data_IF_536399157757
#
_entry.id   IF_536399157757
#
_cell.length_a   1.000
_cell.length_b   1.000
_cell.length_c   1.000
_cell.angle_alpha   90.00
_cell.angle_beta   90.00
_cell.angle_gamma   90.00
#
_symmetry.space_group_name_H-M   'P 1'
#
loop_
_entity.id
_entity.type
_entity.pdbx_description
1 polymer ?
#
# COMPACT_ATOMS: atom_id res chain seq x y z
N UNK A 1 5.84 20.13 14.95
CA UNK A 1 4.92 19.40 16.19
C UNK A 1 5.49 18.02 14.97
N UNK A 2 5.77 17.17 16.19
CA UNK A 2 6.48 15.56 15.91
C UNK A 2 5.09 14.87 15.55
N UNK A 3 5.73 14.18 14.54
CA UNK A 3 4.59 13.18 13.93
C UNK A 3 4.14 12.04 15.54
N UNK A 4 4.57 11.97 16.28
CA UNK A 4 4.03 11.06 17.51
C UNK A 4 3.30 12.20 18.31
N UNK A 5 3.51 13.36 18.27
CA UNK A 5 2.06 14.55 18.94
C UNK A 5 1.18 14.85 17.68
N UNK A 6 1.14 14.35 16.53
CA UNK A 6 -0.26 14.16 15.53
C UNK A 6 -0.91 13.04 15.94
N UNK A 7 -0.28 12.01 16.10
CA UNK A 7 -1.09 11.11 16.22
C UNK A 7 -2.02 11.03 17.49
N UNK A 8 -1.07 11.31 18.83
CA UNK A 8 -1.75 12.11 20.11
C UNK A 8 -2.79 12.93 19.96
N UNK A 9 -2.44 13.87 19.03
CA UNK A 9 -3.86 14.89 18.52
C UNK A 9 -5.13 14.58 18.10
N UNK A 10 -4.50 13.49 17.13
CA UNK A 10 -5.73 12.42 16.14
C UNK A 10 -6.42 11.83 17.17
N UNK A 11 -5.81 11.07 18.75
CA UNK A 11 -6.35 10.24 19.11
C UNK A 11 -7.24 11.23 20.33
N UNK A 12 -6.71 12.66 20.59
CA UNK A 12 -7.73 13.52 21.51
C UNK A 12 -8.95 13.87 21.24
N UNK A 13 -8.94 13.90 19.34
CA UNK A 13 -9.51 14.45 18.76
C UNK A 13 -10.91 13.03 18.41
N UNK A 14 -10.95 12.02 18.01
CA UNK A 14 -11.34 11.22 18.50
C UNK A 14 -12.33 10.25 19.50
N UNK A 15 -11.96 11.17 20.74
CA UNK A 15 -12.43 10.28 21.71
C UNK A 15 -13.26 11.80 22.20
N UNK A 16 -13.22 13.32 21.76
CA UNK A 16 -14.24 14.45 21.72
C UNK A 16 -15.28 14.30 20.56
N UNK A 17 -15.22 13.37 19.54
CA UNK A 17 -15.98 12.74 18.54
C UNK A 17 -16.69 12.00 19.26
N UNK A 18 -16.40 10.61 19.75
CA UNK A 18 -17.17 9.91 20.55
C UNK A 18 -17.63 9.83 22.15
N UNK A 19 -17.59 10.72 22.48
CA UNK A 19 -17.76 11.79 23.77
C UNK A 19 -19.39 12.31 23.17
N UNK A 20 -19.49 13.34 22.29
CA UNK A 20 -20.16 13.80 21.82
C UNK A 20 -21.44 13.13 21.28
N UNK A 21 -20.81 12.16 20.64
CA UNK A 21 -21.21 10.66 20.19
C UNK A 21 -22.22 10.08 20.83
N UNK A 22 -21.78 9.50 22.06
CA UNK A 22 -22.18 9.10 23.30
C UNK A 22 -23.10 10.41 23.84
N UNK A 23 -23.06 11.50 24.22
CA UNK A 23 -23.82 12.17 24.68
C UNK A 23 -25.10 12.28 24.07
N UNK A 24 -25.47 12.29 22.47
CA UNK A 24 -26.25 12.77 21.84
C UNK A 24 -26.96 11.29 21.64
N UNK A 25 -26.53 9.96 21.77
CA UNK A 25 -26.99 9.05 22.35
C UNK A 25 -28.25 8.78 23.70
N UNK A 26 -26.98 9.40 24.49
CA UNK A 26 -27.94 9.49 25.87
C UNK A 26 -29.38 10.79 25.89
N UNK A 27 -29.00 11.51 25.25
CA UNK A 27 -30.65 12.43 25.18
C UNK A 27 -31.54 11.69 23.58
N UNK A 28 -31.29 10.91 22.90
CA UNK A 28 -32.17 10.14 22.29
C UNK A 28 -32.87 8.82 22.71
N UNK A 29 -32.44 8.33 24.04
CA UNK A 29 -32.73 6.76 24.89
C UNK A 29 -33.56 7.51 26.22
N UNK A 30 -34.05 8.39 26.78
CA UNK A 30 -35.01 9.01 27.23
C UNK A 30 -36.58 9.40 27.02
N UNK A 31 -36.90 8.93 25.56
CA UNK A 31 -38.15 8.76 25.19
C UNK A 31 -38.14 7.78 24.46
N UNK A 32 -38.59 6.66 25.07
CA UNK A 32 -39.21 5.56 24.46
C UNK A 32 -38.91 4.34 25.06
N UNK A 33 -39.85 3.84 26.15
CA UNK A 33 -39.50 2.38 26.48
C UNK A 33 -41.65 1.91 27.03
N UNK A 34 -42.31 1.76 26.03
CA UNK A 34 -43.02 0.77 26.71
C UNK A 34 -43.32 -0.48 25.63
N UNK A 35 -43.44 -1.31 26.12
CA UNK A 35 -44.25 -3.06 25.80
C UNK A 35 -43.45 -3.75 25.00
N UNK A 36 -44.20 -5.25 25.62
CA UNK A 36 -43.55 -6.93 25.99
C UNK A 36 -43.75 -7.57 24.62
N UNK A 37 -43.39 -8.80 24.73
CA UNK A 37 -43.23 -10.06 25.06
C UNK A 37 -42.88 -10.56 22.96
N UNK A 38 -41.58 -11.47 23.32
CA UNK A 38 -41.72 -12.58 23.78
C UNK A 38 -42.11 -13.95 22.78
N UNK A 39 -41.70 -14.92 21.60
CA UNK A 39 -41.65 -16.45 21.88
C UNK A 39 -40.57 -16.36 21.10
N UNK A 40 -39.61 -17.53 20.97
CA UNK A 40 -39.64 -19.10 21.28
C UNK A 40 -39.06 -19.66 20.35
N UNK A 41 -38.03 -20.24 19.97
CA UNK A 41 -37.58 -21.78 19.50
C UNK A 41 -38.27 -22.67 18.66
N UNK A 42 -37.49 -23.15 17.41
CA UNK A 42 -37.25 -24.52 17.72
C UNK A 42 -36.55 -24.64 16.34
N UNK A 43 -35.44 -25.87 16.16
CA UNK A 43 -34.41 -26.11 14.93
C UNK A 43 -35.64 -27.05 14.10
N UNK A 44 -35.24 -27.35 13.12
CA UNK A 44 -34.55 -28.72 12.36
C UNK A 44 -34.02 -28.74 11.05
N UNK A 45 -33.36 -29.63 11.42
CA UNK A 45 -31.94 -29.84 10.15
C UNK A 45 -32.34 -30.52 8.94
N UNK A 46 -31.44 -30.52 7.88
CA UNK A 46 -31.25 -31.95 6.97
C UNK A 46 -29.63 -31.41 6.27
N UNK A 47 -28.95 -33.46 7.09
CA UNK A 47 -28.17 -33.22 6.05
C UNK A 47 -28.44 -33.73 4.37
N UNK A 48 -27.33 -33.05 3.28
CA UNK A 48 -27.84 -34.01 2.39
C UNK A 48 -25.82 -33.73 1.31
N UNK A 49 -25.63 -35.04 1.39
CA UNK A 49 -24.26 -35.48 0.37
C UNK A 49 -24.27 -34.59 -0.86
N UNK A 50 -23.68 -34.02 -1.78
CA UNK A 50 -23.40 -34.35 -2.92
C UNK A 50 -22.36 -34.16 -3.48
N UNK A 51 -21.05 -34.84 -4.14
CA UNK A 51 -20.44 -34.46 -5.10
C UNK A 51 -20.10 -33.80 -6.06
N UNK A 52 -18.45 -33.52 -6.03
CA UNK A 52 -17.74 -32.64 -6.60
C UNK A 52 -17.82 -32.58 -8.45
N UNK A 53 -18.49 -31.54 -9.06
CA UNK A 53 -17.94 -31.50 -10.33
C UNK A 53 -17.40 -30.00 -10.68
N UNK A 54 -15.77 -30.58 -11.07
CA UNK A 54 -15.30 -29.25 -12.00
C UNK A 54 -15.68 -28.54 -12.65
N UNK A 55 -16.13 -27.18 -12.53
CA UNK A 55 -16.25 -26.31 -13.59
C UNK A 55 -15.44 -24.94 -13.40
N UNK A 56 -15.10 -24.68 -14.55
CA UNK A 56 -14.41 -23.50 -15.19
C UNK A 56 -14.83 -22.09 -14.60
N UNK A 57 -14.26 -21.40 -13.81
CA UNK A 57 -14.54 -20.39 -13.61
C UNK A 57 -13.68 -19.12 -14.62
N UNK A 58 -14.92 -18.42 -15.68
CA UNK A 58 -14.62 -17.03 -16.11
C UNK A 58 -15.33 -16.09 -15.74
N UNK A 59 -14.29 -15.33 -15.04
CA UNK A 59 -14.60 -14.16 -14.16
C UNK A 59 -15.48 -12.73 -15.09
N UNK A 60 -16.57 -12.84 -15.51
CA UNK A 60 -16.78 -11.56 -15.95
C UNK A 60 -17.39 -10.79 -14.88
N UNK A 61 -16.68 -9.21 -15.21
CA UNK A 61 -16.77 -8.48 -13.79
C UNK A 61 -18.16 -7.60 -14.01
N UNK A 62 -18.91 -7.24 -13.02
CA UNK A 62 -20.55 -6.60 -13.25
C UNK A 62 -19.89 -5.28 -14.02
N UNK A 63 -21.08 -4.70 -15.06
CA UNK A 63 -21.26 -3.30 -15.19
C UNK A 63 -22.02 -2.48 -14.10
N UNK A 64 -21.70 -1.71 -13.90
CA UNK A 64 -22.05 -0.60 -13.43
C UNK A 64 -21.81 0.83 -14.22
N UNK A 65 -23.51 1.20 -14.15
CA UNK A 65 -23.75 2.25 -14.68
C UNK A 65 -23.40 3.99 -14.78
N UNK A 66 -22.69 4.34 -15.31
CA UNK A 66 -22.78 6.29 -15.27
C UNK A 66 -22.74 7.04 -14.41
N UNK A 67 -22.11 7.75 -12.88
CA UNK A 67 -22.63 8.84 -12.53
C UNK A 67 -21.57 10.15 -12.97
N UNK A 68 -21.72 11.14 -13.25
CA UNK A 68 -21.27 12.23 -14.10
C UNK A 68 -20.62 13.31 -13.12
N UNK A 69 -19.25 13.95 -13.48
CA UNK A 69 -18.67 14.53 -12.30
C UNK A 69 -18.59 15.84 -11.64
N UNK A 70 -18.03 15.50 -10.63
CA UNK A 70 -18.29 16.86 -9.57
C UNK A 70 -16.69 16.44 -9.34
N UNK A 71 -16.08 18.00 -9.43
CA UNK A 71 -14.42 18.18 -9.33
C UNK A 71 -14.72 18.41 -7.56
N UNK A 72 -13.68 17.08 -6.90
CA UNK A 72 -13.41 17.11 -5.69
C UNK A 72 -11.70 17.87 -5.78
N UNK A 73 -11.32 19.06 -5.50
CA UNK A 73 -10.30 18.94 -4.87
C UNK A 73 -10.23 18.10 -3.26
N UNK A 74 -9.64 16.81 -3.41
CA UNK A 74 -9.68 15.77 -2.34
C UNK A 74 -9.12 16.22 -1.09
N UNK A 75 -9.55 17.02 0.18
CA UNK A 75 -9.64 17.54 1.11
C UNK A 75 -8.73 16.23 2.07
N UNK A 76 -7.34 16.62 2.76
CA UNK A 76 -7.00 15.92 3.29
C UNK A 76 -7.47 14.64 4.22
N UNK A 77 -9.10 14.81 4.94
CA UNK A 77 -9.59 14.10 5.37
C UNK A 77 -10.36 12.98 4.97
N UNK A 78 -10.04 13.13 2.84
CA UNK A 78 -10.61 11.55 2.59
C UNK A 78 -9.10 10.71 2.82
N UNK A 79 -8.20 11.28 1.84
CA UNK A 79 -6.91 10.42 2.28
C UNK A 79 -6.76 9.60 3.59
N UNK A 80 -6.80 10.18 4.46
CA UNK A 80 -6.46 9.84 5.94
C UNK A 80 -7.43 8.83 6.04
N UNK A 81 -8.65 8.63 5.92
CA UNK A 81 -9.61 7.69 5.84
C UNK A 81 -9.48 6.46 4.93
N UNK A 82 -9.18 6.82 3.65
CA UNK A 82 -8.63 5.56 3.08
C UNK A 82 -7.76 4.77 3.82
N UNK A 83 -6.46 5.74 4.23
CA UNK A 83 -5.78 5.00 4.99
C UNK A 83 -6.04 4.02 6.35
N UNK A 84 -7.25 5.19 7.11
CA UNK A 84 -7.24 3.85 8.23
C UNK A 84 -8.57 2.82 7.68
N UNK A 85 -9.29 3.32 6.79
CA UNK A 85 -9.55 1.78 6.04
C UNK A 85 -8.80 0.60 5.56
N UNK A 86 -7.91 0.88 4.91
CA UNK A 86 -6.89 0.19 4.55
C UNK A 86 -5.80 -0.37 5.10
N UNK A 87 -5.50 0.25 6.28
CA UNK A 87 -4.80 -0.62 7.15
C UNK A 87 -5.53 -1.28 8.36
N UNK A 88 -6.80 -1.34 8.58
CA UNK A 88 -7.82 -1.89 9.34
C UNK A 88 -7.24 -3.05 9.86
N UNK A 89 -7.32 -3.83 9.08
CA UNK A 89 -7.12 -5.23 9.36
C UNK A 89 -5.27 -5.38 10.00
N UNK A 90 -4.57 -5.11 9.50
CA UNK A 90 -2.95 -4.65 9.91
C UNK A 90 -2.88 -4.11 11.18
N UNK A 91 -3.69 -3.07 11.53
CA UNK A 91 -4.31 -2.25 13.26
C UNK A 91 -4.98 -2.80 14.42
N UNK A 92 -5.78 -4.21 13.89
CA UNK A 92 -6.57 -4.84 14.64
C UNK A 92 -5.42 -6.04 15.01
N UNK A 93 -5.06 -6.52 14.16
CA UNK A 93 -4.00 -7.79 14.36
C UNK A 93 -2.87 -7.45 15.55
N UNK A 94 -2.15 -6.15 15.06
CA UNK A 94 -1.38 -5.08 15.55
C UNK A 94 -1.96 -5.08 17.09
N UNK A 95 -2.57 -4.59 17.53
CA UNK A 95 -3.70 -4.59 18.62
C UNK A 95 -3.77 -5.76 19.28
N UNK A 96 -4.54 -6.58 18.84
CA UNK A 96 -4.62 -8.27 20.14
C UNK A 96 -3.06 -8.62 19.86
N UNK A 97 -2.17 -8.41 19.23
CA UNK A 97 -1.30 -8.88 19.90
C UNK A 97 -0.23 -7.84 20.93
N UNK A 98 -0.26 -7.22 20.66
CA UNK A 98 0.27 -6.09 21.76
C UNK A 98 -1.04 -6.17 23.24
N UNK A 99 -1.72 -6.46 23.28
CA UNK A 99 -3.12 -6.72 24.48
C UNK A 99 -2.36 -8.13 24.64
N UNK A 100 -2.81 -8.76 24.07
CA UNK A 100 -1.90 -10.20 24.58
C UNK A 100 -0.64 -10.35 25.32
N UNK A 101 0.14 -9.73 24.58
CA UNK A 101 1.74 -9.45 25.24
C UNK A 101 1.44 -8.76 26.56
N UNK A 102 0.58 -7.77 27.03
CA UNK A 102 0.64 -6.59 28.08
C UNK A 102 -0.06 -7.65 29.24
N UNK A 103 -1.03 -8.61 28.79
CA UNK A 103 -1.95 -9.85 29.50
C UNK A 103 -0.40 -10.39 30.00
N UNK A 104 0.17 -11.08 28.93
CA UNK A 104 0.76 -12.40 29.79
C UNK A 104 2.11 -11.74 30.61
N UNK A 105 2.26 -10.30 29.99
CA UNK A 105 3.73 -9.84 30.95
C UNK A 105 3.62 -9.13 32.02
N UNK A 106 3.75 -9.25 33.72
CA UNK A 106 3.39 -8.71 34.90
C UNK A 106 4.58 -7.58 34.86
N UNK A 107 5.74 -7.81 34.26
CA UNK A 107 7.03 -6.82 34.52
C UNK A 107 7.44 -6.70 32.83
N UNK A 108 7.56 -5.42 32.64
CA UNK A 108 9.06 -5.17 31.33
C UNK A 108 10.44 -5.86 31.86
N UNK A 109 10.16 -6.60 31.31
CA UNK A 109 11.92 -7.22 31.75
C UNK A 109 12.43 -8.22 29.92
N UNK A 110 13.17 -8.76 30.58
CA UNK A 110 14.04 -9.21 29.14
C UNK A 110 13.17 -10.17 28.23
N UNK A 111 12.52 -11.23 28.92
CA UNK A 111 11.36 -12.32 28.56
C UNK A 111 10.24 -11.08 27.59
N UNK A 112 9.85 -10.10 27.97
CA UNK A 112 8.84 -9.06 27.27
C UNK A 112 9.43 -8.72 26.36
N UNK A 113 10.85 -8.35 25.80
CA UNK A 113 11.48 -8.09 24.54
C UNK A 113 11.61 -8.86 23.57
N UNK A 114 12.19 -10.02 24.35
CA UNK A 114 12.28 -11.20 23.59
C UNK A 114 11.04 -11.51 22.33
N UNK A 115 9.99 -11.31 23.37
CA UNK A 115 7.85 -11.76 22.89
C UNK A 115 7.09 -10.52 21.81
N UNK A 116 8.34 -9.39 22.06
CA UNK A 116 8.42 -8.07 21.52
C UNK A 116 8.88 -8.39 19.89
N UNK A 117 9.95 -8.92 19.96
CA UNK A 117 10.60 -9.11 18.99
C UNK A 117 10.06 -10.33 17.87
N UNK A 118 9.95 -11.74 18.43
CA UNK A 118 9.15 -12.54 18.14
C UNK A 118 7.64 -11.64 17.55
N UNK A 119 7.24 -10.87 18.35
CA UNK A 119 5.84 -10.39 17.53
C UNK A 119 6.37 -9.38 16.45
N UNK A 120 7.29 -8.93 15.96
CA UNK A 120 7.56 -7.84 14.84
C UNK A 120 7.68 -8.66 14.08
N UNK A 121 8.45 -9.94 14.38
CA UNK A 121 8.93 -10.95 13.29
C UNK A 121 7.64 -11.54 12.52
N UNK A 122 6.84 -12.14 13.79
CA UNK A 122 5.87 -12.75 12.96
C UNK A 122 4.00 -11.42 12.71
N UNK A 123 4.98 -10.24 12.37
CA UNK A 123 4.08 -9.22 11.49
C UNK A 123 4.74 -9.14 10.06
N UNK A 124 5.66 -9.95 9.82
CA UNK A 124 6.48 -9.47 8.81
C UNK A 124 7.31 -8.51 8.81
N UNK A 125 7.71 -7.82 9.66
CA UNK A 125 8.94 -6.84 9.94
C UNK A 125 10.22 -7.11 9.95
N UNK A 126 10.09 -8.32 9.25
CA UNK A 126 11.64 -9.08 9.07
C UNK A 126 12.96 -9.34 10.84
N UNK A 127 13.53 -10.16 10.97
CA UNK A 127 14.66 -10.68 11.81
C UNK A 127 15.42 -9.41 12.68
N UNK A 128 16.55 -9.40 11.29
CA UNK A 128 17.38 -8.09 12.01
C UNK A 128 16.21 -6.58 12.00
N UNK A 129 15.38 -6.50 11.47
CA UNK A 129 14.68 -4.99 11.43
C UNK A 129 13.99 -5.21 13.02
N UNK A 130 13.37 -6.53 13.32
CA UNK A 130 12.97 -7.14 14.51
C UNK A 130 13.83 -6.55 15.88
N UNK A 131 15.05 -7.16 15.63
CA UNK A 131 16.14 -6.93 16.48
C UNK A 131 16.48 -5.82 16.99
N UNK A 132 16.75 -4.83 15.99
CA UNK A 132 17.06 -3.05 16.11
C UNK A 132 16.34 -2.96 17.26
N UNK A 133 14.51 -3.12 16.33
CA UNK A 133 13.67 -2.32 17.14
C UNK A 133 13.63 -2.81 18.70
N UNK A 134 13.58 -3.84 18.71
CA UNK A 134 13.49 -4.55 20.43
C UNK A 134 14.69 -3.95 20.88
N UNK A 135 15.97 -4.23 20.61
CA UNK A 135 16.63 -3.74 21.01
C UNK A 135 16.86 -1.89 21.41
N UNK A 136 16.44 -1.17 20.71
CA UNK A 136 16.47 0.20 21.07
C UNK A 136 15.31 0.66 21.78
N UNK A 137 14.12 -0.25 21.79
CA UNK A 137 12.95 0.05 22.46
C UNK A 137 13.30 -0.21 23.75
N UNK A 138 14.24 -1.44 24.46
CA UNK A 138 14.68 -1.72 25.73
C UNK A 138 15.69 -0.79 26.12
N UNK A 139 16.33 0.22 25.59
CA UNK A 139 17.03 1.44 25.91
C UNK A 139 16.19 2.84 25.94
N UNK A 140 15.25 2.89 25.07
CA UNK A 140 14.20 4.27 25.21
C UNK A 140 13.56 3.87 26.75
N UNK A 141 12.70 2.71 26.84
CA UNK A 141 12.25 2.01 27.92
C UNK A 141 12.76 2.71 29.27
N UNK A 142 14.38 2.42 29.08
CA UNK A 142 14.68 2.42 30.50
C UNK A 142 15.36 3.60 30.63
N UNK A 143 15.12 4.30 29.74
CA UNK A 143 15.88 6.24 29.74
C UNK A 143 14.26 6.75 30.16
N UNK A 144 12.88 6.49 29.44
CA UNK A 144 11.81 6.82 29.81
C UNK A 144 11.67 6.60 31.52
N UNK A 145 12.24 5.54 32.17
CA UNK A 145 11.77 4.70 33.16
C UNK A 145 10.42 4.54 32.89
N UNK A 146 9.74 3.75 31.89
CA UNK A 146 8.59 3.45 31.73
C UNK A 146 8.15 1.97 32.58
N UNK A 147 7.45 2.75 33.29
CA UNK A 147 7.09 0.84 33.97
C UNK A 147 5.59 0.44 34.14
N UNK A 148 4.51 1.52 33.28
CA UNK A 148 3.24 1.01 32.80
C UNK A 148 3.10 0.66 31.89
N UNK A 149 2.39 -0.32 31.38
CA UNK A 149 2.03 -1.04 30.05
C UNK A 149 1.51 0.37 29.17
N UNK A 150 0.70 1.00 29.76
CA UNK A 150 0.34 2.21 29.13
C UNK A 150 2.01 2.83 28.14
N UNK A 151 2.43 3.20 29.54
CA UNK A 151 3.73 4.29 28.93
C UNK A 151 4.51 3.10 28.13
N UNK A 152 5.08 2.16 28.37
CA UNK A 152 5.25 1.17 27.17
C UNK A 152 4.76 1.33 25.47
N UNK A 153 3.97 0.99 26.29
CA UNK A 153 2.96 0.69 24.66
C UNK A 153 2.83 2.03 24.05
N UNK A 154 2.80 3.35 24.64
CA UNK A 154 2.94 4.80 24.11
C UNK A 154 4.20 4.87 23.16
N UNK A 155 5.85 4.37 24.48
CA UNK A 155 7.02 4.65 23.75
C UNK A 155 7.38 3.27 23.08
N UNK A 156 6.67 2.48 23.00
CA UNK A 156 6.67 1.61 21.38
C UNK A 156 6.22 2.06 19.97
N UNK A 157 5.17 2.90 20.37
CA UNK A 157 4.38 3.49 19.16
C UNK A 157 5.21 4.71 18.55
N UNK A 158 5.92 5.50 20.13
CA UNK A 158 6.49 6.58 19.85
C UNK A 158 8.12 6.30 18.76
N UNK A 159 9.16 5.00 19.49
CA UNK A 159 10.10 4.71 18.70
C UNK A 159 10.00 4.35 17.31
N UNK A 160 8.68 3.59 17.11
CA UNK A 160 8.36 3.09 15.78
C UNK A 160 7.96 4.12 14.96
N UNK A 161 7.23 4.92 15.43
CA UNK A 161 7.08 6.29 14.29
C UNK A 161 8.76 7.41 14.44
N UNK A 162 9.37 7.48 15.36
CA UNK A 162 10.88 7.62 15.34
C UNK A 162 11.39 7.07 13.88
N UNK A 163 11.67 5.94 13.68
CA UNK A 163 12.40 5.04 12.94
C UNK A 163 11.82 5.27 11.17
N UNK A 164 10.30 5.33 11.50
CA UNK A 164 9.64 5.80 10.05
C UNK A 164 10.06 7.36 9.82
N UNK A 165 10.87 8.29 10.74
CA UNK A 165 10.67 9.68 10.34
C UNK A 165 12.25 9.65 10.01
N UNK A 166 13.49 9.16 10.88
CA UNK A 166 14.68 9.24 10.82
C UNK A 166 14.99 8.23 9.40
N UNK A 167 14.80 7.11 8.49
CA UNK A 167 14.68 7.11 7.45
C UNK A 167 14.29 7.91 6.55
N UNK A 168 13.49 8.85 6.55
CA UNK A 168 12.57 9.77 5.35
C UNK A 168 13.30 11.32 5.66
N UNK A 169 13.80 11.83 6.35
CA UNK A 169 14.92 12.76 6.06
C UNK A 169 15.60 12.92 4.36
N UNK A 170 16.10 11.53 4.50
CA UNK A 170 16.86 11.44 3.04
C UNK A 170 16.48 10.72 1.70
N UNK A 171 14.89 10.35 2.43
CA UNK A 171 13.92 9.98 1.16
C UNK A 171 12.72 10.83 0.74
N UNK A 172 13.18 11.10 -1.20
CA UNK A 172 12.01 11.71 -1.38
C UNK A 172 10.77 10.48 -1.91
N UNK A 173 9.64 10.93 -1.18
CA UNK A 173 8.44 9.78 -1.29
C UNK A 173 7.57 10.35 -2.41
N UNK A 174 7.71 11.60 -2.93
CA UNK A 174 7.21 12.20 -3.72
C UNK A 174 7.41 11.45 -5.00
N UNK A 175 6.82 11.35 -6.05
CA UNK A 175 6.97 10.84 -7.66
C UNK A 175 8.05 11.98 -8.47
N UNK A 176 9.28 11.65 -8.99
CA UNK A 176 9.98 12.77 -9.86
C UNK A 176 9.15 13.04 -11.17
N UNK A 177 8.43 14.02 -11.03
CA UNK A 177 7.48 14.40 -12.15
C UNK A 177 8.40 15.57 -12.97
N UNK A 178 8.64 15.88 -13.76
CA UNK A 178 9.73 16.98 -14.77
C UNK A 178 8.37 17.96 -14.49
N UNK A 179 8.73 19.22 -14.45
CA UNK A 179 8.46 20.08 -14.60
C UNK A 179 8.02 20.93 -16.26
N UNK A 180 7.66 20.97 -16.73
CA UNK A 180 6.74 21.02 -18.75
C UNK A 180 7.63 20.29 -19.46
N UNK A 181 7.99 18.85 -18.78
CA UNK A 181 8.75 17.50 -19.93
C UNK A 181 7.97 16.73 -19.50
N UNK A 182 8.42 15.91 -20.38
CA UNK A 182 7.79 14.62 -20.33
C UNK A 182 8.44 13.29 -19.11
N UNK A 183 6.95 13.25 -18.11
CA UNK A 183 7.63 12.16 -16.97
C UNK A 183 7.51 10.84 -17.81
N UNK A 184 8.43 10.21 -17.40
CA UNK A 184 8.84 8.99 -17.59
C UNK A 184 9.17 7.64 -16.82
N UNK A 185 7.71 6.81 -16.43
CA UNK A 185 7.72 5.83 -15.31
C UNK A 185 7.53 4.40 -15.76
N UNK A 186 8.78 3.50 -15.62
CA UNK A 186 9.01 2.04 -15.61
C UNK A 186 8.43 1.59 -14.55
N UNK A 187 7.48 0.96 -14.77
CA UNK A 187 6.99 -0.12 -13.92
C UNK A 187 6.89 -1.88 -13.84
N UNK A 188 7.93 -2.08 -12.85
CA UNK A 188 8.76 -3.37 -12.84
C UNK A 188 8.18 -4.26 -11.68
N UNK A 189 8.09 -5.66 -11.43
CA UNK A 189 7.89 -6.53 -10.46
C UNK A 189 7.08 -7.87 -10.58
N UNK A 190 6.68 -8.58 -10.02
CA UNK A 190 6.62 -9.42 -10.58
C UNK A 190 5.10 -10.03 -10.84
N UNK A 191 4.84 -10.60 -11.55
CA UNK A 191 2.83 -11.04 -11.89
C UNK A 191 2.49 -11.03 -10.45
N UNK A 192 1.04 -10.67 -10.77
CA UNK A 192 0.11 -10.88 -9.83
C UNK A 192 0.24 -9.48 -8.57
N UNK A 193 1.27 -8.71 -8.53
CA UNK A 193 1.87 -7.57 -7.37
C UNK A 193 0.69 -6.39 -7.76
N UNK A 194 -0.04 -6.22 -8.97
CA UNK A 194 -1.07 -5.13 -9.17
C UNK A 194 -0.32 -4.15 -10.03
N UNK A 195 0.54 -4.47 -10.74
CA UNK A 195 1.42 -3.03 -11.86
C UNK A 195 0.43 -2.84 -12.72
N UNK A 196 -0.19 -3.57 -13.50
CA UNK A 196 -1.33 -2.80 -14.67
C UNK A 196 -2.56 -2.10 -14.01
N UNK A 197 -2.35 -2.63 -12.51
CA UNK A 197 -3.63 -2.22 -11.68
C UNK A 197 -3.25 -0.61 -11.37
N UNK A 198 -2.03 -0.65 -10.45
CA UNK A 198 -1.46 0.75 -10.51
C UNK A 198 -1.47 1.52 -11.68
N UNK A 199 -0.98 0.83 -12.45
CA UNK A 199 -0.96 1.63 -13.78
C UNK A 199 -1.95 2.79 -14.18
N UNK A 200 -2.72 1.76 -13.97
CA UNK A 200 -4.29 2.62 -14.31
C UNK A 200 -4.97 3.21 -13.60
N UNK A 201 -4.56 3.11 -12.30
CA UNK A 201 -5.12 4.06 -11.28
C UNK A 201 -4.22 5.23 -11.53
N UNK A 202 -3.21 5.06 -11.43
CA UNK A 202 -2.41 6.09 -12.03
C UNK A 202 -2.51 7.42 -12.91
N UNK A 203 -3.13 6.27 -14.11
CA UNK A 203 -3.08 7.13 -15.01
C UNK A 203 -4.72 7.99 -15.16
N UNK A 204 -5.69 7.28 -14.37
CA UNK A 204 -7.08 7.96 -13.90
C UNK A 204 -6.48 9.04 -12.99
N UNK A 205 -5.65 8.90 -11.89
CA UNK A 205 -5.51 10.00 -11.11
C UNK A 205 -4.52 11.41 -11.95
N UNK A 206 -4.21 10.90 -12.92
CA UNK A 206 -3.00 12.16 -13.50
C UNK A 206 -4.32 13.00 -14.68
N UNK A 207 -5.25 12.05 -15.07
CA UNK A 207 -6.59 12.32 -16.11
C UNK A 207 -6.85 13.47 -15.65
N UNK A 208 -7.46 13.33 -14.18
CA UNK A 208 -8.01 14.01 -12.96
C UNK A 208 -7.85 15.75 -13.15
N UNK A 209 -6.46 15.38 -12.77
CA UNK A 209 -5.80 16.55 -12.84
C UNK A 209 -5.40 17.27 -14.15
N UNK A 210 -6.00 16.73 -15.07
CA UNK A 210 -5.90 17.22 -16.27
C UNK A 210 -4.59 17.42 -17.16
N UNK A 211 -4.08 16.52 -16.45
CA UNK A 211 -2.53 15.77 -17.56
C UNK A 211 -3.06 14.94 -19.16
N UNK A 212 -2.08 15.46 -19.47
CA UNK A 212 -1.79 14.52 -21.23
C UNK A 212 -1.03 13.15 -20.68
N UNK A 213 -1.55 12.31 -20.52
CA UNK A 213 -1.28 10.75 -19.75
C UNK A 213 -1.05 9.80 -21.55
N UNK A 214 -0.19 9.08 -21.80
CA UNK A 214 -0.02 8.08 -22.23
C UNK A 214 0.19 6.78 -21.70
N UNK A 215 -0.28 5.43 -21.83
CA UNK A 215 0.18 4.36 -21.77
C UNK A 215 1.24 3.41 -22.82
N UNK A 216 2.09 2.51 -22.17
CA UNK A 216 2.50 1.39 -22.91
C UNK A 216 2.71 0.07 -22.69
N UNK A 217 1.88 -0.83 -23.21
CA UNK A 217 1.79 -2.42 -23.23
C UNK A 217 2.85 -2.90 -23.65
N UNK A 218 4.12 -2.89 -22.33
CA UNK A 218 5.18 -3.53 -22.99
C UNK A 218 5.53 -4.97 -22.04
N UNK A 219 3.93 -5.85 -21.20
CA UNK A 219 3.95 -6.73 -21.09
C UNK A 219 3.55 -7.40 -22.36
N UNK A 220 4.62 -7.50 -23.42
CA UNK A 220 3.63 -8.29 -24.90
C UNK A 220 3.95 -9.57 -24.68
N UNK A 221 4.59 -9.95 -23.67
CA UNK A 221 4.59 -11.67 -23.82
C UNK A 221 2.85 -12.38 -23.16
N UNK A 222 1.77 -11.66 -22.72
CA UNK A 222 1.01 -12.22 -21.99
C UNK A 222 0.14 -11.06 -22.97
N UNK A 223 -0.95 -11.50 -23.70
CA UNK A 223 -1.74 -11.47 -24.47
C UNK A 223 -3.27 -10.63 -23.67
N UNK A 224 -3.63 -11.39 -22.52
CA UNK A 224 -4.04 -10.67 -21.20
C UNK A 224 -3.85 -9.64 -20.88
N UNK A 225 -2.73 -9.49 -20.65
CA UNK A 225 -1.90 -7.95 -19.86
C UNK A 225 -2.07 -7.04 -20.87
N UNK A 226 -1.92 -6.86 -22.34
CA UNK A 226 -1.89 -6.19 -22.94
C UNK A 226 -3.69 -5.37 -23.11
N UNK A 227 -4.65 -6.76 -23.18
CA UNK A 227 -6.34 -6.75 -23.11
C UNK A 227 -6.36 -5.70 -22.14
N UNK A 228 -5.77 -6.21 -20.97
CA UNK A 228 -6.11 -5.68 -19.59
C UNK A 228 -5.50 -3.72 -19.42
N UNK A 229 -4.25 -3.69 -19.86
CA UNK A 229 -3.81 -2.29 -19.72
C UNK A 229 -4.46 -1.74 -20.95
N UNK A 230 -5.39 -2.29 -22.33
CA UNK A 230 -5.95 -1.22 -23.27
C UNK A 230 -7.98 -1.21 -22.58
N UNK A 231 -8.10 -1.94 -21.59
CA UNK A 231 -9.23 -1.95 -20.88
C UNK A 231 -9.13 -0.71 -19.90
N UNK A 232 -8.02 -0.25 -19.32
CA UNK A 232 -7.79 0.74 -18.42
C UNK A 232 -7.70 1.82 -19.11
N UNK A 233 -7.38 2.06 -20.28
CA UNK A 233 -6.78 3.12 -20.98
C UNK A 233 -8.16 3.38 -21.70
N UNK A 234 -9.17 2.52 -22.27
CA UNK A 234 -10.63 3.05 -22.21
C UNK A 234 -11.39 3.59 -21.17
N UNK A 235 -10.93 3.01 -20.04
CA UNK A 235 -11.65 3.06 -18.26
C UNK A 235 -11.66 4.42 -18.10
N UNK A 236 -10.46 5.22 -19.12
CA UNK A 236 -9.72 6.28 -18.11
C UNK A 236 -10.00 7.37 -19.06
N UNK A 237 -10.02 7.27 -20.40
CA UNK A 237 -9.88 7.90 -21.78
C UNK A 237 -8.25 7.96 -21.44
N UNK A 238 -7.43 7.24 -22.02
CA UNK A 238 -5.76 7.51 -21.91
C UNK A 238 -5.77 6.83 -23.01
N UNK A 239 -5.20 7.10 -24.31
CA UNK A 239 -4.61 6.57 -25.35
C UNK A 239 -3.40 4.79 -24.97
N UNK A 240 -3.28 4.41 -25.42
CA UNK A 240 -2.43 3.05 -25.26
C UNK A 240 -1.74 2.21 -25.97
N UNK A 241 -0.40 2.68 -26.46
CA UNK A 241 0.75 2.09 -27.46
C UNK A 241 0.81 0.79 -27.11
N UNK A 242 0.96 0.16 -27.89
CA UNK A 242 0.63 -1.29 -27.67
C UNK A 242 1.72 -2.05 -29.02
N UNK A 243 1.83 -3.27 -29.16
CA UNK A 243 2.64 -4.37 -30.23
C UNK A 243 1.55 -5.54 -30.13
N UNK A 244 2.25 -6.13 -31.04
CA UNK A 244 1.16 -7.61 -31.00
C UNK A 244 1.61 -8.60 -29.92
N UNK A 245 1.08 -9.25 -29.84
CA UNK A 245 1.70 -10.79 -29.14
C UNK A 245 3.07 -11.04 -29.41
N UNK A 246 3.77 -11.12 -28.18
CA UNK A 246 5.51 -11.78 -28.76
C UNK A 246 5.71 -10.71 -29.27
N UNK A 247 5.53 -9.25 -29.47
CA UNK A 247 6.47 -8.49 -29.56
C UNK A 247 7.66 -8.28 -29.18
N UNK A 248 8.89 -7.24 -29.64
CA UNK A 248 9.47 -7.00 -28.47
C UNK A 248 9.27 -5.76 -27.88
N UNK A 249 9.32 -6.09 -26.29
CA UNK A 249 9.14 -4.70 -25.97
C UNK A 249 9.66 -3.80 -25.62
N UNK A 250 11.03 -3.55 -26.11
CA UNK A 250 11.31 -2.58 -26.07
C UNK A 250 11.40 -1.79 -27.36
N UNK A 251 11.22 -2.62 -28.39
CA UNK A 251 10.25 -1.63 -29.69
C UNK A 251 9.05 -0.97 -29.02
N UNK A 252 8.04 -1.63 -28.01
CA UNK A 252 6.69 -1.29 -28.01
C UNK A 252 6.91 0.46 -27.42
N UNK A 253 8.24 0.20 -26.76
CA UNK A 253 8.25 1.39 -25.25
C UNK A 253 9.14 2.10 -26.30
N UNK A 254 10.15 1.70 -27.22
CA UNK A 254 10.63 3.04 -28.71
C UNK A 254 9.47 4.11 -29.37
N UNK A 255 8.21 3.15 -29.78
CA UNK A 255 7.20 3.91 -30.18
C UNK A 255 6.32 4.68 -29.11
N UNK A 256 6.17 4.36 -27.65
CA UNK A 256 5.49 5.05 -27.36
C UNK A 256 6.58 6.17 -26.81
N UNK A 257 7.91 6.49 -26.82
CA UNK A 257 8.37 7.33 -26.11
C UNK A 257 8.72 8.48 -27.69
N UNK A 258 8.48 7.73 -28.58
CA UNK A 258 8.43 9.15 -29.75
C UNK A 258 6.86 9.47 -29.75
N UNK A 259 5.76 8.59 -29.79
CA UNK A 259 4.95 9.45 -29.51
C UNK A 259 4.25 10.46 -28.20
N UNK A 260 5.34 10.25 -27.62
CA UNK A 260 4.57 10.97 -25.79
C UNK A 260 5.61 12.18 -26.33
N UNK A 261 6.49 12.38 -27.00
CA UNK A 261 7.06 13.85 -27.73
C UNK A 261 6.73 14.47 -28.49
N UNK A 262 5.55 13.79 -29.65
CA UNK A 262 5.46 14.34 -30.59
C UNK A 262 4.20 14.74 -30.01
N UNK A 263 3.01 14.15 -29.31
CA UNK A 263 2.09 14.62 -29.12
C UNK A 263 1.70 15.58 -27.80
N UNK A 264 3.36 15.65 -27.15
CA UNK A 264 3.07 16.85 -25.88
C UNK A 264 2.64 16.29 -24.47
N UNK A 265 2.78 14.87 -24.62
CA UNK A 265 2.20 14.24 -23.54
C UNK A 265 2.91 14.68 -22.13
N UNK A 266 2.37 14.62 -20.42
CA UNK A 266 2.98 14.96 -19.77
C UNK A 266 3.14 13.74 -19.23
N UNK A 267 2.76 13.05 -19.35
CA UNK A 267 3.27 11.25 -18.50
C UNK A 267 3.15 10.60 -19.61
N UNK A 268 4.22 9.36 -19.41
CA UNK A 268 3.82 8.04 -19.91
C UNK A 268 4.43 7.27 -18.91
N UNK A 269 3.75 6.13 -18.81
CA UNK A 269 3.24 5.42 -17.89
C UNK A 269 3.91 3.35 -18.78
N UNK A 270 4.90 3.03 -18.45
CA UNK A 270 5.36 1.90 -18.86
C UNK A 270 5.09 0.46 -18.56
N UNK A 271 3.73 -0.12 -19.03
CA UNK A 271 4.12 -1.56 -17.80
C UNK A 271 5.01 -2.71 -18.64
N UNK A 272 5.56 -3.63 -17.63
CA UNK A 272 6.43 -4.31 -17.85
C UNK A 272 6.23 -6.06 -17.42
N UNK A 273 6.90 -7.10 -18.08
CA UNK A 273 6.71 -8.22 -17.99
C UNK A 273 7.00 -8.59 -16.51
N UNK A 274 6.86 -9.51 -15.91
CA UNK A 274 6.89 -10.15 -14.76
C UNK A 274 7.29 -11.44 -14.14
N UNK A 275 8.06 -11.83 -15.21
CA UNK A 275 8.33 -13.39 -15.19
C UNK A 275 9.41 -13.47 -14.12
N UNK A 276 9.49 -13.74 -12.75
CA UNK A 276 11.26 -13.44 -12.12
C UNK A 276 11.14 -15.20 -12.05
N UNK A 277 10.88 -16.06 -12.76
CA UNK A 277 11.11 -17.24 -12.54
C UNK A 277 12.30 -17.33 -13.40
N UNK A 278 12.33 -16.50 -14.71
CA UNK A 278 13.37 -16.60 -15.81
C UNK A 278 13.95 -15.48 -15.69
N UNK A 279 15.02 -15.21 -14.38
CA UNK A 279 15.50 -14.01 -13.71
C UNK A 279 16.69 -13.44 -15.25
N UNK A 280 17.19 -14.35 -15.45
CA UNK A 280 18.37 -13.41 -17.06
C UNK A 280 17.85 -12.64 -17.89
N UNK A 281 16.48 -13.36 -18.48
CA UNK A 281 15.92 -13.19 -19.58
C UNK A 281 15.28 -11.88 -18.93
N UNK A 282 14.28 -11.96 -17.97
CA UNK A 282 13.56 -10.74 -17.79
C UNK A 282 14.77 -9.57 -17.40
N UNK A 283 15.59 -9.81 -17.00
CA UNK A 283 16.69 -8.74 -16.24
C UNK A 283 17.42 -7.89 -17.39
N UNK A 284 18.02 -8.90 -18.65
CA UNK A 284 18.28 -8.64 -19.79
C UNK A 284 17.10 -7.62 -20.60
N UNK A 285 15.82 -7.59 -20.75
CA UNK A 285 14.62 -7.13 -21.16
C UNK A 285 14.63 -5.51 -20.88
N UNK A 286 14.53 -5.62 -19.63
CA UNK A 286 14.29 -4.48 -18.59
C UNK A 286 15.76 -3.91 -18.87
N UNK A 287 16.76 -4.61 -18.75
CA UNK A 287 17.61 -3.22 -19.43
C UNK A 287 17.52 -2.63 -20.74
N UNK A 288 17.33 -3.70 -21.33
CA UNK A 288 16.96 -2.92 -23.07
C UNK A 288 16.27 -2.10 -22.90
N UNK A 289 14.79 -2.04 -22.35
CA UNK A 289 14.26 -0.94 -22.43
C UNK A 289 14.41 0.11 -21.93
N UNK A 290 15.27 0.39 -21.00
CA UNK A 290 15.91 1.00 -20.23
C UNK A 290 17.04 2.44 -21.06
N UNK A 291 18.25 1.32 -21.82
CA UNK A 291 18.53 1.27 -22.85
C UNK A 291 18.06 2.69 -24.07
N UNK A 292 17.22 1.77 -24.32
CA UNK A 292 16.20 2.62 -25.75
C UNK A 292 15.49 4.02 -24.84
N UNK A 293 15.28 4.01 -23.06
CA UNK A 293 14.31 5.01 -22.98
C UNK A 293 15.44 5.61 -22.70
N UNK A 294 16.90 5.35 -22.21
CA UNK A 294 17.82 6.66 -21.99
C UNK A 294 18.08 7.01 -23.76
N UNK A 295 18.49 6.63 -24.82
CA UNK A 295 18.65 6.81 -26.29
C UNK A 295 17.97 8.11 -26.03
N UNK A 296 16.57 8.04 -26.49
CA UNK A 296 15.07 9.01 -26.45
C UNK A 296 15.58 9.95 -25.70
N UNK A 297 16.01 9.97 -24.21
CA UNK A 297 15.76 10.75 -23.24
C UNK A 297 16.65 10.45 -22.08
N UNK A 298 18.04 11.10 -22.03
CA UNK A 298 19.17 10.50 -21.24
C UNK A 298 18.70 11.18 -19.94
N UNK A 299 17.48 11.69 -19.33
CA UNK A 299 17.36 11.94 -18.38
C UNK A 299 16.62 10.84 -17.44
N UNK A 300 15.45 9.78 -18.99
CA UNK A 300 14.58 9.13 -18.48
C UNK A 300 15.50 7.71 -18.17
N UNK A 301 14.42 6.82 -17.67
CA UNK A 301 13.45 6.98 -16.82
C UNK A 301 13.85 8.05 -15.75
N UNK A 302 12.25 8.77 -15.53
CA UNK A 302 12.67 9.66 -14.28
C UNK A 302 12.40 8.58 -12.97
N UNK A 303 11.34 7.39 -13.36
CA UNK A 303 10.77 6.78 -11.72
C UNK A 303 11.01 4.92 -12.56
N UNK A 304 11.56 4.38 -11.74
CA UNK A 304 11.91 2.80 -12.02
C UNK A 304 10.62 2.37 -10.78
N UNK A 305 9.29 2.46 -10.96
CA UNK A 305 8.90 1.80 -9.48
C UNK A 305 8.37 0.16 -9.85
N UNK A 306 8.96 0.02 -8.49
CA UNK A 306 8.77 -1.41 -8.28
C UNK A 306 7.58 -1.32 -7.47
N UNK A 307 6.90 -2.34 -8.15
CA UNK A 307 5.39 -2.64 -7.48
C UNK A 307 5.34 -4.24 -6.87
N UNK A 308 5.17 -4.31 -5.35
CA UNK A 308 5.12 -5.15 -4.75
C UNK A 308 4.10 -5.15 -3.98
N UNK A 309 3.65 -6.45 -3.41
CA UNK A 309 1.93 -7.35 -3.08
C UNK A 309 2.27 -7.12 -1.70
N UNK A 310 1.68 -6.70 -0.87
CA UNK A 310 2.14 -6.50 1.13
C UNK A 310 1.47 -7.74 1.56
N UNK A 311 0.59 -8.15 0.96
CA UNK A 311 0.29 -9.76 1.37
C UNK A 311 1.19 -10.86 1.86
N UNK A 312 2.58 -10.53 0.51
CA UNK A 312 3.20 -11.54 0.53
C UNK A 312 4.68 -11.86 1.55
N UNK A 313 4.51 -10.62 2.69
CA UNK A 313 5.53 -10.60 3.28
C UNK A 313 6.97 -10.55 3.12
N UNK A 314 7.64 -11.61 3.65
CA UNK A 314 9.46 -11.68 3.16
C UNK A 314 9.52 -11.92 2.01
N UNK A 315 8.65 -12.51 1.09
CA UNK A 315 8.80 -12.89 -0.15
C UNK A 315 9.14 -11.26 -0.98
N UNK A 316 8.11 -10.65 -0.41
CA UNK A 316 8.45 -8.87 -1.22
C UNK A 316 9.70 -8.21 -1.31
N UNK A 317 10.35 -8.58 0.01
CA UNK A 317 11.21 -8.28 0.70
C UNK A 317 12.95 -8.97 0.36
N UNK A 318 12.75 -10.22 -0.38
CA UNK A 318 13.55 -10.26 -1.38
C UNK A 318 13.33 -10.29 -2.82
N UNK A 319 12.02 -10.34 -3.64
CA UNK A 319 11.91 -9.39 -4.48
C UNK A 319 12.43 -7.82 -5.04
N UNK A 320 12.47 -7.45 -4.06
CA UNK A 320 13.31 -5.79 -4.46
C UNK A 320 14.29 -5.65 -4.19
N UNK A 321 14.77 -6.71 -3.08
CA UNK A 321 16.43 -7.00 -2.89
C UNK A 321 17.10 -7.67 -4.63
N UNK A 322 16.17 -8.52 -5.49
CA UNK A 322 16.30 -8.46 -6.67
C UNK A 322 16.74 -7.87 -7.81
N UNK A 323 15.33 -6.90 -7.45
CA UNK A 323 15.04 -5.98 -8.34
C UNK A 323 15.96 -4.82 -8.68
N UNK A 324 16.41 -4.41 -6.78
CA UNK A 324 17.43 -3.15 -6.64
C UNK A 324 18.61 -3.57 -7.36
N UNK A 325 19.26 -4.52 -7.06
CA UNK A 325 20.24 -4.69 -7.74
C UNK A 325 20.82 -5.03 -9.54
N UNK A 326 19.32 -5.06 -10.10
CA UNK A 326 19.60 -5.03 -11.69
C UNK A 326 19.14 -3.74 -12.34
N UNK A 327 17.71 -3.74 -11.64
CA UNK A 327 17.22 -2.12 -12.51
C UNK A 327 17.16 -1.20 -12.29
N UNK A 328 18.03 -0.66 -11.06
CA UNK A 328 18.13 0.85 -10.40
C UNK A 328 16.81 1.39 -9.82
N UNK A 329 16.07 0.15 -9.28
CA UNK A 329 14.69 0.98 -8.65
C UNK A 329 14.88 2.05 -8.08
N UNK A 330 14.11 2.84 -8.33
CA UNK A 330 14.02 5.10 -7.53
C UNK A 330 13.03 4.74 -6.82
N UNK A 331 11.83 3.83 -6.56
CA UNK A 331 10.89 3.90 -5.28
C UNK A 331 9.68 2.46 -5.82
N UNK A 332 9.19 2.20 -4.24
CA UNK A 332 8.16 1.30 -4.41
C UNK A 332 6.41 1.63 -4.02
N UNK A 333 6.09 0.77 -5.12
CA UNK A 333 4.33 0.96 -5.36
C UNK A 333 3.89 -0.16 -4.04
N UNK A 334 3.31 -0.16 -2.98
CA UNK A 334 2.92 -1.50 -2.26
C UNK A 334 1.65 -1.23 -2.31
N UNK A 335 1.15 -2.40 -2.86
CA UNK A 335 -0.33 -2.76 -3.31
C UNK A 335 -0.81 -4.02 -2.68
N UNK A 336 -2.43 -3.92 -2.32
CA UNK A 336 -2.84 -4.69 -1.34
C UNK A 336 -3.06 -5.10 0.14
N UNK A 337 -2.62 -3.54 0.34
CA UNK A 337 -2.47 -3.16 1.94
C UNK A 337 -3.78 -3.64 2.79
N UNK A 338 -5.09 -2.88 2.17
CA UNK A 338 -6.46 -3.65 2.84
C UNK A 338 -6.74 -5.08 2.54
N UNK A 339 -6.04 -5.97 2.22
CA UNK A 339 -5.95 -7.16 1.83
C UNK A 339 -5.32 -8.22 3.45
N UNK A 340 -4.59 -7.15 3.88
CA UNK A 340 -3.19 -7.83 4.58
C UNK A 340 -3.45 -7.52 6.49
N UNK A 341 -2.68 -8.81 7.14
CA UNK A 341 -2.44 -7.97 8.61
C UNK A 341 -1.09 -7.88 8.72
N UNK A 342 -0.31 -8.07 7.17
CA UNK A 342 1.33 -8.03 7.55
C UNK A 342 1.63 -6.26 6.88
N UNK A 343 0.94 -5.34 7.45
CA UNK A 343 1.67 -4.23 6.97
C UNK A 343 2.86 -3.41 7.40
N UNK A 344 3.73 -4.80 8.40
CA UNK A 344 5.21 -4.58 8.71
C UNK A 344 5.87 -4.45 7.96
N UNK A 345 6.00 -5.04 6.45
CA UNK A 345 6.52 -5.34 5.59
C UNK A 345 7.06 -4.28 4.91
N UNK A 346 6.44 -2.65 5.19
CA UNK A 346 7.48 -1.56 4.65
C UNK A 346 7.70 -0.68 5.26
N UNK A 347 7.71 -1.29 6.47
CA UNK A 347 9.87 -1.18 7.75
C UNK A 347 10.15 -1.86 7.46
N UNK A 348 9.90 -2.62 6.84
CA UNK A 348 11.48 -3.75 6.83
C UNK A 348 12.13 -3.45 5.24
N UNK A 349 11.09 -3.59 4.25
CA UNK A 349 11.85 -2.73 2.67
C UNK A 349 12.73 -1.99 2.60
N UNK A 350 12.12 -0.56 3.41
CA UNK A 350 12.36 0.61 3.78
C UNK A 350 13.93 0.86 4.63
N UNK A 351 14.03 -0.12 5.57
CA UNK A 351 14.85 -0.21 6.34
C UNK A 351 15.81 -0.77 5.55
N UNK A 352 16.31 -2.17 4.94
CA UNK A 352 16.51 -2.74 5.04
C UNK A 352 17.51 -2.74 3.12
N UNK A 353 16.75 -2.09 2.43
CA UNK A 353 16.78 -1.55 0.50
C UNK A 353 16.43 -0.54 0.79
N UNK A 354 16.34 0.46 2.05
CA UNK A 354 16.48 2.42 1.49
C UNK A 354 15.97 2.50 0.16
N UNK A 355 14.81 2.23 0.15
CA UNK A 355 14.31 2.33 -1.40
C UNK A 355 13.14 3.46 -0.74
N UNK A 356 12.32 4.34 -1.55
CA UNK A 356 11.41 5.09 -0.56
C UNK A 356 9.76 4.81 -1.44
N UNK A 357 9.22 4.32 -0.59
CA UNK A 357 7.70 4.48 -1.03
C UNK A 357 7.21 5.41 -1.17
N UNK A 358 6.67 5.55 -2.35
CA UNK A 358 5.92 6.18 -3.28
C UNK A 358 4.50 6.55 -3.60
N UNK A 359 4.24 5.43 -3.25
CA UNK A 359 2.78 5.02 -3.99
C UNK A 359 1.73 3.82 -2.87
N UNK A 360 0.80 3.73 -2.54
CA UNK A 360 0.54 2.81 -1.90
C UNK A 360 -1.00 2.52 -2.29
N UNK A 361 -1.94 1.18 -2.94
CA UNK A 361 -2.97 0.78 -3.06
C UNK A 361 -3.66 0.35 -1.24
N UNK A 362 -4.51 1.00 -1.51
CA UNK A 362 -5.50 0.88 -0.38
C UNK A 362 -7.18 0.23 -0.60
N UNK A 363 -7.25 -0.49 -1.90
CA UNK A 363 -7.99 -0.93 -2.06
C UNK A 363 -8.34 -1.06 -4.03
N UNK A 364 -9.75 -1.74 -4.10
CA UNK A 364 -9.69 -2.00 -5.25
C UNK A 364 -10.07 -1.19 -6.37
N UNK A 365 -10.82 -0.01 -5.50
CA UNK A 365 -11.55 1.02 -6.11
C UNK A 365 -10.59 1.75 -6.70
N UNK A 366 -11.22 2.61 -8.09
CA UNK A 366 -10.15 3.27 -8.84
C UNK A 366 -9.29 4.00 -8.14
N UNK A 367 -10.06 4.81 -7.64
CA UNK A 367 -9.51 5.73 -6.45
C UNK A 367 -8.51 5.55 -4.92
N UNK A 368 -8.21 4.14 -5.20
CA UNK A 368 -7.86 3.62 -4.04
C UNK A 368 -5.96 3.66 -4.47
N UNK A 369 -5.67 4.36 -4.69
CA UNK A 369 -4.71 4.41 -4.95
C UNK A 369 -3.77 6.15 -4.44
N UNK A 370 -2.89 6.17 -3.66
CA UNK A 370 -2.98 7.18 -2.83
C UNK A 370 -1.03 7.27 -3.36
N UNK A 371 -0.35 8.78 -2.54
CA UNK A 371 0.99 8.94 -2.79
C UNK A 371 1.24 8.98 -1.26
N UNK A 372 2.37 7.84 -0.97
CA UNK A 372 2.77 7.53 0.39
C UNK A 372 3.14 8.98 1.14
N UNK A 373 2.48 9.39 2.33
CA UNK A 373 2.83 9.79 3.49
C UNK A 373 3.15 8.99 4.68
N UNK A 374 3.97 9.32 4.70
CA UNK A 374 4.58 8.35 6.56
C UNK A 374 3.54 8.77 7.40
N UNK A 375 3.32 9.96 7.83
CA UNK A 375 2.17 10.33 8.48
C UNK A 375 1.05 9.85 8.67
N UNK A 376 0.41 9.60 7.60
CA UNK A 376 -0.50 8.85 7.17
C UNK A 376 -0.90 7.84 7.32
N UNK A 377 -0.11 7.31 6.88
CA UNK A 377 0.72 5.63 7.29
C UNK A 377 0.51 5.60 8.69
N UNK A 378 1.24 5.71 8.99
CA UNK A 378 1.89 5.56 10.78
C UNK A 378 0.82 6.23 11.93
N UNK A 379 -0.41 7.15 11.66
CA UNK A 379 -1.86 7.26 12.37
C UNK A 379 -2.33 6.26 11.51
N UNK A 380 -2.53 6.00 10.26
CA UNK A 380 -3.81 4.71 10.26
C UNK A 380 -3.66 3.46 11.13
N UNK A 381 -2.22 3.08 11.04
CA UNK A 381 -1.18 2.16 11.79
C UNK A 381 -2.15 2.22 13.31
N UNK A 382 -1.78 2.96 13.97
CA UNK A 382 -1.46 3.15 15.43
C UNK A 382 -2.93 3.95 15.69
N UNK A 383 -3.51 4.44 15.22
CA UNK A 383 -5.09 5.18 15.71
C UNK A 383 -5.59 4.32 16.32
N UNK A 384 -6.07 4.77 17.70
CA UNK A 384 -7.19 4.25 18.44
C UNK A 384 -5.76 3.08 19.37
N UNK A 385 -4.38 2.82 19.19
CA UNK A 385 -3.44 2.42 20.35
C UNK A 385 -3.15 3.30 21.06
N UNK A 386 -3.18 4.27 20.99
CA UNK A 386 -2.26 4.52 22.35
C UNK A 386 -3.57 4.67 23.91
N UNK A 387 -2.56 4.17 24.31
CA UNK A 387 -3.55 4.42 26.18
C UNK A 387 -3.27 5.83 27.02
N UNK A 388 -3.97 6.17 27.61
CA UNK A 388 -3.80 7.00 28.62
C UNK A 388 -3.13 6.50 30.02
N UNK A 389 -2.29 7.00 30.47
CA UNK A 389 -1.39 6.94 31.13
C UNK A 389 -1.63 6.62 32.63
#
# INVERSE_FOLDING_TARGET
MGLFDKIKHAFVKDKEEEKQTEDTTQETLEDEKTDESTETDAAKGSETEEEFEETTESTAFPVDEQEETEKIEEAPADTQKKYEKGLSKTRKTFKDRMNELFANFRSVDEDFFEEVENTLIGADVGFDTSMRIADELREEVKIKNAKKPAAVQNTIIEKLVDLYEEEGEMEVNELNEQQNDLSVFLFVGVNGTGKTTSIGKLAHQYRQEGKKVLLAAADTFRAGAIDQLVQWGERTDVEVVRGNTGSDPASVVFDAMTRAKEEQADVLLIDTAGRLQNKVNLMNELDKIKRIIKREDPSAPHEVLLVVDATTGQNAMNQAQQFKETTDVTGLVLTKLDGTAKGGIVLAIRNELHLPVKLVGLGEGIDDLEVFDPNDFVVGLFKGLLQEE
#
